data_IF_027743440098
#
_entry.id   IF_027743440098
#
_cell.length_a   1.000
_cell.length_b   1.000
_cell.length_c   1.000
_cell.angle_alpha   90.00
_cell.angle_beta   90.00
_cell.angle_gamma   90.00
#
_symmetry.space_group_name_H-M   'P 1'
#
loop_
_entity.id
_entity.type
_entity.pdbx_description
1 polymer ?
#
# COMPACT_ATOMS: atom_id res chain seq x y z
N UNK A 1 -11.95 -7.97 12.43
CA UNK A 1 -11.96 -8.94 13.22
C UNK A 1 -12.12 -8.33 15.20
N UNK A 2 -11.00 -7.87 15.28
CA UNK A 2 -11.55 -7.06 16.74
C UNK A 2 -12.26 -5.45 17.15
N UNK A 3 -13.09 -5.01 16.04
CA UNK A 3 -14.16 -4.35 15.68
C UNK A 3 -13.73 -2.86 16.28
N UNK A 4 -12.21 -2.61 15.46
CA UNK A 4 -11.48 -1.37 15.68
C UNK A 4 -12.62 0.13 14.85
N UNK A 5 -12.52 0.79 15.07
CA UNK A 5 -13.11 2.16 14.53
C UNK A 5 -12.02 3.75 15.28
N UNK A 6 -12.15 4.68 13.91
CA UNK A 6 -11.43 5.31 14.04
C UNK A 6 -11.94 6.38 14.64
N UNK A 7 -13.52 6.33 14.96
CA UNK A 7 -14.24 6.70 15.42
C UNK A 7 -14.41 6.80 17.13
N UNK A 8 -13.91 5.15 17.12
CA UNK A 8 -13.75 5.01 18.87
C UNK A 8 -12.67 5.84 19.68
N UNK A 9 -12.68 5.94 21.00
CA UNK A 9 -11.69 6.65 22.04
C UNK A 9 -10.24 5.08 21.87
N UNK A 10 -9.55 5.24 21.94
CA UNK A 10 -8.11 4.48 22.53
C UNK A 10 -9.00 3.29 23.78
N UNK A 11 -9.84 4.23 24.49
CA UNK A 11 -9.98 2.92 25.35
C UNK A 11 -11.12 2.09 24.80
N UNK A 12 -12.37 2.65 24.39
CA UNK A 12 -12.88 1.76 23.52
C UNK A 12 -12.51 0.48 22.57
N UNK A 13 -11.55 0.96 21.81
CA UNK A 13 -10.92 0.30 20.79
C UNK A 13 -9.67 -0.45 21.54
N UNK A 14 -9.54 -0.42 22.58
CA UNK A 14 -8.95 -1.39 23.42
C UNK A 14 -9.62 -2.49 24.24
N UNK A 15 -10.74 -2.26 25.01
CA UNK A 15 -12.22 -3.02 25.52
C UNK A 15 -12.11 -3.61 24.10
N UNK A 16 -12.55 -3.36 23.19
CA UNK A 16 -12.91 -4.20 22.08
C UNK A 16 -11.99 -5.34 21.62
N UNK A 17 -11.07 -5.33 21.50
CA UNK A 17 -9.57 -5.79 21.33
C UNK A 17 -9.51 -7.07 22.77
N UNK A 18 -9.43 -6.56 23.83
CA UNK A 18 -9.59 -7.24 25.11
C UNK A 18 -10.29 -8.13 25.09
N UNK A 19 -11.60 -7.74 25.02
CA UNK A 19 -12.87 -8.61 25.03
C UNK A 19 -12.90 -9.97 23.81
N UNK A 20 -12.08 -9.58 22.96
CA UNK A 20 -12.63 -10.92 21.88
C UNK A 20 -11.13 -11.36 21.56
N UNK A 21 -10.21 -10.73 22.14
CA UNK A 21 -9.15 -12.12 22.59
C UNK A 21 -8.76 -12.84 23.36
N UNK A 22 -9.66 -12.13 24.74
CA UNK A 22 -9.98 -12.64 26.12
C UNK A 22 -10.73 -13.98 25.75
N UNK A 23 -12.01 -13.70 25.60
CA UNK A 23 -12.98 -14.73 25.06
C UNK A 23 -12.29 -15.80 23.88
N UNK A 24 -11.42 -15.67 22.97
CA UNK A 24 -10.71 -16.53 22.27
C UNK A 24 -9.62 -17.23 23.12
N UNK A 25 -8.90 -16.80 24.09
CA UNK A 25 -8.50 -17.62 25.27
C UNK A 25 -9.03 -18.60 26.26
N UNK A 26 -9.89 -18.25 26.09
CA UNK A 26 -11.04 -18.61 27.03
C UNK A 26 -11.92 -20.10 26.32
N UNK A 27 -11.98 -20.15 25.30
CA UNK A 27 -12.49 -21.29 24.38
C UNK A 27 -11.34 -21.92 23.95
N UNK A 28 -10.40 -21.79 23.96
CA UNK A 28 -8.98 -22.07 23.27
C UNK A 28 -8.61 -23.32 24.11
N UNK A 29 -8.91 -24.46 23.69
CA UNK A 29 -8.25 -25.85 25.10
C UNK A 29 -7.00 -26.29 24.68
N UNK A 30 -6.30 -25.49 23.80
CA UNK A 30 -4.82 -26.20 23.95
C UNK A 30 -4.12 -24.82 24.83
N UNK A 31 -3.65 -25.31 26.26
CA UNK A 31 -3.27 -24.91 26.73
C UNK A 31 -1.55 -24.16 26.37
N UNK A 32 -0.98 -24.91 25.55
CA UNK A 32 0.29 -23.88 24.77
C UNK A 32 0.13 -22.70 23.72
N UNK A 33 -1.35 -23.04 23.03
CA UNK A 33 -1.67 -22.15 22.05
C UNK A 33 -2.59 -20.81 23.16
N UNK A 34 -3.07 -20.98 24.29
CA UNK A 34 -3.84 -19.99 24.96
C UNK A 34 -2.65 -19.56 26.10
N UNK A 35 -1.56 -20.25 26.32
CA UNK A 35 -0.54 -19.05 26.61
C UNK A 35 0.16 -18.21 25.95
N UNK A 36 0.58 -18.73 24.43
CA UNK A 36 1.65 -17.88 23.79
C UNK A 36 0.41 -17.06 22.69
N UNK A 37 -1.12 -17.16 23.02
CA UNK A 37 -2.11 -15.84 22.78
C UNK A 37 -1.80 -15.01 24.22
N UNK A 38 -1.43 -15.53 25.04
CA UNK A 38 -1.60 -14.14 26.11
C UNK A 38 -0.47 -13.72 25.83
N UNK A 39 0.42 -14.02 25.74
CA UNK A 39 1.99 -13.81 26.24
C UNK A 39 2.44 -12.91 24.72
N UNK A 40 1.25 -13.49 23.63
CA UNK A 40 1.85 -12.37 22.36
C UNK A 40 0.94 -11.65 22.19
N UNK A 41 0.23 -11.03 23.03
CA UNK A 41 -1.03 -10.11 23.30
C UNK A 41 -0.91 -8.80 21.96
N UNK A 42 0.67 -8.31 22.72
CA UNK A 42 0.91 -6.63 22.35
C UNK A 42 1.37 -6.63 21.54
N UNK A 43 1.69 -7.85 20.40
CA UNK A 43 1.97 -7.86 19.24
C UNK A 43 0.72 -7.34 17.93
N UNK A 44 0.20 -8.51 18.49
CA UNK A 44 -1.64 -8.21 17.78
C UNK A 44 -2.44 -7.08 17.97
N UNK A 45 -1.99 -6.58 19.43
CA UNK A 45 -2.70 -4.91 19.70
C UNK A 45 -1.70 -3.94 18.52
N UNK A 46 -0.51 -4.12 18.72
CA UNK A 46 0.38 -2.94 17.60
C UNK A 46 0.18 -2.83 16.49
N UNK A 47 -0.33 -4.77 15.93
CA UNK A 47 -1.29 -4.59 14.55
C UNK A 47 -2.12 -3.57 14.29
N UNK A 48 -2.85 -3.11 15.21
CA UNK A 48 -4.42 -2.57 14.98
C UNK A 48 -4.06 -1.06 15.67
N UNK A 49 -2.55 -0.71 16.12
CA UNK A 49 -2.16 0.29 17.17
C UNK A 49 -2.63 0.55 18.34
N UNK A 50 -2.75 -0.46 18.81
CA UNK A 50 -3.04 -0.62 20.58
C UNK A 50 -1.65 -0.61 21.08
N UNK A 51 -1.22 0.15 22.04
CA UNK A 51 0.36 -0.45 22.61
C UNK A 51 -0.33 -0.12 24.07
N UNK A 52 0.87 -0.49 24.76
CA UNK A 52 1.23 -0.80 26.33
C UNK A 52 2.31 -0.73 26.67
N UNK A 53 2.63 0.28 27.81
CA UNK A 53 3.86 0.67 28.28
C UNK A 53 4.75 -0.57 28.83
N UNK A 54 5.93 -0.57 28.80
CA UNK A 54 6.51 -2.01 29.55
C UNK A 54 6.06 -3.39 28.80
N UNK A 55 5.38 -3.41 27.62
CA UNK A 55 4.96 -4.37 27.31
C UNK A 55 5.89 -5.51 26.19
N UNK A 56 5.91 -6.97 26.29
CA UNK A 56 7.03 -7.40 25.78
C UNK A 56 7.21 -6.83 24.23
N UNK A 57 6.04 -6.53 23.42
CA UNK A 57 6.31 -5.80 22.50
C UNK A 57 7.06 -4.46 22.72
N UNK A 58 7.09 -3.32 23.40
CA UNK A 58 7.79 -2.08 23.51
C UNK A 58 8.79 -2.44 23.83
N UNK A 59 9.72 -3.91 24.79
CA UNK A 59 10.90 -4.15 24.85
C UNK A 59 11.80 -4.55 24.19
N UNK A 60 11.15 -4.97 22.93
CA UNK A 60 11.60 -5.48 21.97
C UNK A 60 12.52 -4.49 21.02
N UNK A 61 13.32 -5.06 20.40
CA UNK A 61 14.12 -4.58 19.05
C UNK A 61 13.24 -4.89 17.90
N UNK A 62 12.99 -4.08 16.83
CA UNK A 62 12.36 -4.23 15.43
C UNK A 62 12.49 -5.47 14.73
N UNK A 63 13.01 -6.64 15.25
CA UNK A 63 13.67 -7.84 14.50
C UNK A 63 12.63 -8.44 15.67
N UNK A 64 13.08 -8.24 16.87
CA UNK A 64 11.96 -9.02 17.74
C UNK A 64 10.77 -9.08 18.12
N UNK A 65 10.30 -7.49 17.61
CA UNK A 65 8.97 -7.22 16.87
C UNK A 65 8.36 -7.85 16.08
N UNK A 66 8.96 -8.19 14.76
CA UNK A 66 8.87 -8.69 13.68
C UNK A 66 8.48 -10.05 13.84
N UNK A 67 9.53 -10.89 14.47
CA UNK A 67 9.43 -12.32 15.16
C UNK A 67 8.45 -12.83 15.74
N UNK A 68 8.12 -11.81 16.40
CA UNK A 68 7.06 -12.18 18.16
C UNK A 68 5.77 -11.99 17.21
N UNK A 69 5.47 -11.01 16.16
CA UNK A 69 4.37 -10.67 15.33
C UNK A 69 4.51 -12.04 14.41
N UNK A 70 4.89 -12.50 13.87
CA UNK A 70 4.53 -13.81 13.07
C UNK A 70 4.11 -14.62 13.57
N UNK A 71 4.64 -15.14 15.11
CA UNK A 71 4.55 -15.66 15.94
C UNK A 71 3.00 -15.57 16.45
N UNK A 72 2.07 -14.19 16.48
CA UNK A 72 1.06 -13.63 17.21
C UNK A 72 0.18 -14.36 16.20
N UNK A 73 0.30 -14.01 14.98
CA UNK A 73 -0.39 -14.53 13.97
C UNK A 73 -0.62 -15.53 13.51
N UNK A 74 0.07 -16.21 13.71
CA UNK A 74 -0.11 -17.89 13.37
C UNK A 74 -0.70 -18.58 14.53
N UNK A 75 -0.36 -17.87 15.85
CA UNK A 75 -1.45 -18.34 17.03
C UNK A 75 -2.43 -18.32 17.09
N UNK A 76 -2.58 -16.93 17.13
CA UNK A 76 -4.36 -16.51 16.24
C UNK A 76 -5.44 -17.03 15.47
N UNK A 77 -4.41 -17.47 14.44
CA UNK A 77 -5.15 -18.19 13.49
C UNK A 77 -5.40 -19.97 13.68
N UNK A 78 -4.42 -20.36 14.54
CA UNK A 78 -4.39 -22.11 14.66
C UNK A 78 -5.87 -22.28 15.63
N UNK A 79 -5.52 -20.79 16.75
CA UNK A 79 -6.62 -20.85 17.96
C UNK A 79 -8.09 -20.63 17.39
N UNK A 80 -8.52 -19.65 16.00
CA UNK A 80 -9.46 -19.66 15.66
C UNK A 80 -9.95 -20.87 14.99
N UNK A 81 -8.79 -21.91 14.29
CA UNK A 81 -9.13 -22.64 13.42
C UNK A 81 -9.52 -24.04 14.52
N UNK A 82 -9.35 -23.91 15.75
CA UNK A 82 -10.00 -24.62 16.37
C UNK A 82 -10.84 -24.68 16.68
N UNK A 83 -11.46 -23.29 16.86
CA UNK A 83 -13.11 -23.12 17.12
C UNK A 83 -14.27 -23.46 15.62
N UNK A 84 -13.35 -23.00 14.54
CA UNK A 84 -13.92 -22.81 13.29
C UNK A 84 -12.97 -22.84 12.14
N UNK A 85 -13.66 -23.30 10.79
CA UNK A 85 -13.05 -23.38 9.86
C UNK A 85 -12.99 -21.57 9.41
N UNK A 86 -11.43 -21.46 9.16
CA UNK A 86 -11.31 -19.93 8.68
C UNK A 86 -11.15 -19.48 7.32
N UNK A 87 -11.59 -18.74 6.75
CA UNK A 87 -11.01 -18.35 5.09
C UNK A 87 -10.51 -16.48 5.23
N UNK A 88 -9.23 -16.93 4.74
CA UNK A 88 -8.38 -15.47 4.73
C UNK A 88 -8.66 -15.43 3.60
N UNK A 89 -8.83 -13.99 2.93
CA UNK A 89 -8.77 -13.60 1.71
C UNK A 89 -8.34 -12.32 1.78
N UNK A 90 -7.10 -12.18 0.43
CA UNK A 90 -5.66 -11.29 0.38
C UNK A 90 -6.04 -10.84 -1.21
N UNK A 91 -6.60 -10.13 -1.09
CA UNK A 91 -7.18 -9.22 -2.17
C UNK A 91 -5.59 -8.35 -2.86
N UNK A 92 -5.31 -8.32 -4.47
CA UNK A 92 -4.56 -7.47 -4.91
C UNK A 92 -3.31 -7.38 -4.43
N UNK A 93 -2.93 -9.02 -4.78
CA UNK A 93 -1.17 -8.99 -3.93
C UNK A 93 -0.27 -8.89 -4.68
N UNK A 94 -0.71 -8.45 -5.73
CA UNK A 94 0.73 -7.94 -7.19
C UNK A 94 0.91 -6.56 -6.30
N UNK A 95 0.58 -5.95 -5.31
CA UNK A 95 0.74 -4.70 -4.69
C UNK A 95 1.41 -4.71 -3.42
N UNK A 96 1.66 -6.40 -2.97
CA UNK A 96 2.36 -6.69 -1.94
C UNK A 96 3.93 -6.27 -2.05
N UNK A 97 4.79 -5.58 -1.46
CA UNK A 97 6.33 -5.45 -1.21
C UNK A 97 6.54 -6.87 -0.83
N UNK A 98 7.83 -6.75 -1.06
CA UNK A 98 8.96 -8.00 -1.07
C UNK A 98 8.88 -8.52 0.29
N UNK A 99 8.94 -7.46 1.33
CA UNK A 99 8.83 -7.85 2.89
C UNK A 99 7.23 -8.63 3.21
N UNK A 100 6.50 -7.70 3.14
CA UNK A 100 5.15 -8.21 2.79
C UNK A 100 4.52 -9.79 2.39
N UNK A 101 5.24 -9.91 1.33
CA UNK A 101 5.50 -11.54 0.66
C UNK A 101 6.66 -12.08 1.27
N UNK A 102 7.37 -12.19 2.40
CA UNK A 102 8.03 -12.51 2.72
C UNK A 102 7.81 -13.24 4.48
N UNK A 103 6.69 -11.85 4.64
CA UNK A 103 5.71 -12.12 6.52
C UNK A 103 5.25 -13.10 5.83
N UNK A 104 3.98 -12.94 4.70
CA UNK A 104 3.52 -13.74 4.54
C UNK A 104 3.77 -15.25 4.73
N UNK A 105 4.90 -15.18 3.93
CA UNK A 105 5.24 -17.00 3.43
C UNK A 105 5.90 -17.58 4.26
N UNK A 106 6.62 -16.64 5.78
CA UNK A 106 6.77 -16.81 6.91
C UNK A 106 5.70 -17.57 7.70
N UNK A 107 4.62 -16.26 7.95
CA UNK A 107 3.46 -16.46 8.37
C UNK A 107 2.58 -18.27 7.87
N UNK A 108 2.85 -18.45 6.78
CA UNK A 108 2.20 -19.64 6.21
C UNK A 108 2.55 -20.85 6.99
N UNK A 109 4.39 -21.02 6.94
CA UNK A 109 5.06 -22.08 7.42
C UNK A 109 4.46 -21.97 8.68
N UNK A 110 4.87 -20.67 9.50
CA UNK A 110 4.42 -20.95 11.06
C UNK A 110 2.99 -21.53 11.17
N UNK A 111 2.14 -20.91 10.40
CA UNK A 111 1.06 -22.14 10.86
C UNK A 111 0.80 -23.77 10.36
N UNK A 112 1.82 -24.28 9.61
CA UNK A 112 1.82 -24.88 9.07
C UNK A 112 2.57 -26.54 9.42
N UNK A 113 3.81 -25.25 10.33
CA UNK A 113 4.54 -25.95 10.87
C UNK A 113 4.64 -27.51 12.07
N UNK A 114 3.32 -27.25 12.64
CA UNK A 114 2.99 -28.61 13.38
C UNK A 114 3.04 -29.56 12.92
N UNK A 115 3.61 -30.58 12.98
CA UNK A 115 3.45 -31.79 11.93
C UNK A 115 2.28 -32.76 12.78
N UNK A 116 1.52 -33.35 12.22
CA UNK A 116 -0.02 -33.93 12.81
C UNK A 116 -0.99 -33.10 13.14
N UNK A 117 -0.83 -31.54 13.64
CA UNK A 117 -2.57 -30.71 13.32
C UNK A 117 -2.73 -29.84 11.93
N UNK A 118 -3.65 -30.79 11.45
CA UNK A 118 -4.64 -30.44 10.38
C UNK A 118 -5.29 -29.04 11.12
N UNK A 119 -4.81 -27.81 10.15
CA UNK A 119 -6.13 -26.56 10.92
C UNK A 119 -7.37 -26.57 9.51
N UNK A 120 -8.51 -26.33 9.60
CA UNK A 120 -9.03 -26.51 8.94
C UNK A 120 -9.15 -24.51 8.42
N UNK A 121 -7.93 -24.20 7.58
CA UNK A 121 -7.78 -22.59 7.31
C UNK A 121 -7.46 -22.62 5.75
N UNK A 122 -8.36 -21.89 4.89
CA UNK A 122 -8.38 -21.74 3.39
C UNK A 122 -8.04 -20.42 3.07
N UNK A 123 -7.02 -20.27 2.12
CA UNK A 123 -6.62 -19.26 1.96
C UNK A 123 -6.75 -18.68 0.22
N UNK A 124 -7.42 -17.33 0.04
CA UNK A 124 -7.41 -16.90 -1.07
C UNK A 124 -7.01 -15.83 -1.55
N UNK A 125 -6.31 -15.69 -2.80
CA UNK A 125 -5.17 -14.61 -3.11
C UNK A 125 -5.53 -13.95 -4.40
N UNK A 126 -5.88 -13.17 -4.53
CA UNK A 126 -6.11 -12.21 -6.18
C UNK A 126 -4.91 -11.62 -6.47
N UNK A 127 -4.10 -11.86 -7.38
CA UNK A 127 -3.34 -11.21 -8.05
C UNK A 127 -3.66 -11.03 -9.59
N UNK A 128 -2.83 -10.03 -10.42
CA UNK A 128 -2.86 -10.19 -11.91
C UNK A 128 -1.73 -11.20 -11.84
N UNK A 129 -2.19 -11.79 -12.79
CA UNK A 129 -0.94 -12.36 -13.46
C UNK A 129 0.54 -11.98 -13.91
N UNK A 130 1.27 -11.40 -13.20
CA UNK A 130 2.61 -11.11 -13.07
C UNK A 130 3.56 -12.26 -12.54
N UNK A 131 4.86 -11.78 -12.96
CA UNK A 131 5.67 -13.35 -12.41
C UNK A 131 6.58 -13.08 -11.10
N UNK A 132 5.84 -11.91 -10.48
CA UNK A 132 6.24 -11.68 -9.19
C UNK A 132 5.30 -12.79 -8.24
N UNK A 133 3.82 -13.14 -8.54
CA UNK A 133 2.80 -13.79 -7.82
C UNK A 133 3.40 -15.37 -8.16
N UNK A 134 4.21 -15.78 -8.56
CA UNK A 134 4.68 -16.79 -8.61
C UNK A 134 5.92 -17.29 -7.53
N UNK A 135 5.58 -16.16 -6.48
CA UNK A 135 6.78 -16.61 -5.59
C UNK A 135 5.89 -16.88 -4.63
N UNK A 136 4.34 -16.83 -4.63
CA UNK A 136 4.08 -17.51 -3.20
C UNK A 136 4.04 -19.21 -3.42
N UNK A 137 4.54 -19.81 -4.69
CA UNK A 137 4.28 -21.20 -4.67
C UNK A 137 5.88 -21.91 -4.61
N UNK A 138 5.56 -22.67 -3.36
CA UNK A 138 6.63 -23.92 -3.48
C UNK A 138 6.15 -25.55 -3.21
N UNK A 139 4.98 -25.43 -2.84
CA UNK A 139 3.86 -26.55 -2.33
C UNK A 139 2.93 -27.05 -3.14
N UNK A 140 2.66 -28.62 -3.54
CA UNK A 140 1.53 -29.22 -4.13
C UNK A 140 -0.24 -28.96 -3.61
N UNK A 141 -0.11 -27.72 -2.55
CA UNK A 141 -1.30 -28.07 -1.69
C UNK A 141 -1.85 -26.43 -2.13
N UNK A 142 -1.36 -25.97 -3.79
CA UNK A 142 -2.04 -24.79 -3.88
C UNK A 142 -2.38 -24.86 -4.82
N UNK A 143 -3.80 -24.37 -5.52
CA UNK A 143 -4.53 -24.10 -6.63
C UNK A 143 -4.86 -23.32 -7.49
N UNK A 144 -4.85 -22.96 -8.71
CA UNK A 144 -4.70 -21.60 -9.44
C UNK A 144 -5.62 -21.70 -10.55
N UNK A 145 -6.39 -20.74 -10.03
CA UNK A 145 -7.44 -20.41 -11.03
C UNK A 145 -7.25 -19.11 -12.06
N UNK A 146 -6.66 -19.53 -13.26
CA UNK A 146 -6.84 -18.64 -14.06
C UNK A 146 -8.38 -17.34 -14.37
N UNK A 147 -8.59 -16.12 -14.15
CA UNK A 147 -9.37 -16.06 -15.03
C UNK A 147 -9.29 -15.14 -16.29
N UNK A 148 -10.00 -15.51 -17.62
CA UNK A 148 -9.81 -15.58 -18.59
C UNK A 148 -10.57 -14.21 -18.74
N UNK A 149 -10.65 -13.81 -19.92
CA UNK A 149 -11.50 -12.67 -20.55
C UNK A 149 -12.99 -13.37 -20.52
N UNK A 150 -13.89 -12.70 -20.32
CA UNK A 150 -15.45 -12.79 -20.72
C UNK A 150 -15.68 -13.42 -21.97
N UNK A 151 -16.30 -14.65 -22.01
CA UNK A 151 -16.77 -15.04 -23.53
C UNK A 151 -17.82 -14.09 -23.56
N UNK A 152 -18.66 -14.17 -25.04
CA UNK A 152 -19.39 -13.55 -25.56
C UNK A 152 -20.68 -13.54 -24.92
N UNK A 153 -21.16 -14.92 -24.62
CA UNK A 153 -22.21 -15.52 -23.60
C UNK A 153 -21.70 -14.60 -22.22
N UNK A 154 -20.75 -14.36 -21.49
CA UNK A 154 -20.78 -14.06 -20.27
C UNK A 154 -21.06 -12.58 -20.30
N UNK A 155 -20.20 -11.98 -21.22
CA UNK A 155 -20.28 -10.43 -21.67
C UNK A 155 -21.93 -10.19 -21.35
N UNK A 156 -22.39 -10.70 -22.82
CA UNK A 156 -23.99 -10.41 -23.28
C UNK A 156 -24.84 -10.00 -21.38
N UNK A 157 -24.17 -11.55 -20.77
CA UNK A 157 -24.93 -12.14 -19.42
C UNK A 157 -24.63 -10.51 -18.18
N UNK A 158 -23.63 -10.41 -17.98
CA UNK A 158 -23.10 -9.08 -17.96
C UNK A 158 -24.04 -7.77 -18.09
N UNK A 159 -23.80 -7.44 -19.18
CA UNK A 159 -24.81 -6.57 -19.75
C UNK A 159 -26.19 -6.64 -19.15
N UNK A 160 -26.61 -8.24 -19.09
CA UNK A 160 -28.33 -8.21 -18.94
C UNK A 160 -28.54 -7.71 -17.54
N UNK A 161 -27.24 -7.91 -16.78
CA UNK A 161 -27.72 -7.94 -14.91
C UNK A 161 -27.05 -6.50 -15.16
N UNK A 162 -26.28 -5.95 -15.98
CA UNK A 162 -26.21 -4.25 -15.19
C UNK A 162 -27.21 -3.73 -15.98
N UNK A 163 -28.20 -3.56 -16.77
CA UNK A 163 -29.10 -3.01 -17.76
C UNK A 163 -30.73 -3.43 -17.38
N UNK A 164 -30.81 -4.56 -16.60
CA UNK A 164 -31.68 -5.25 -15.92
C UNK A 164 -32.77 -6.31 -16.81
N UNK A 165 -32.40 -5.90 -17.92
CA UNK A 165 -32.98 -6.30 -19.13
C UNK A 165 -32.05 -6.43 -20.22
N UNK A 166 -31.80 -7.72 -21.28
CA UNK A 166 -31.44 -8.16 -22.00
C UNK A 166 -31.11 -7.06 -23.00
N UNK A 167 -29.51 -6.73 -23.53
CA UNK A 167 -28.99 -5.66 -24.78
C UNK A 167 -29.61 -6.33 -25.81
N UNK A 168 -29.41 -5.62 -26.74
CA UNK A 168 -30.27 -5.99 -27.93
C UNK A 168 -29.05 -6.22 -28.99
N UNK A 169 -29.11 -6.73 -30.24
CA UNK A 169 -27.75 -7.46 -30.70
C UNK A 169 -26.93 -6.32 -31.12
N UNK A 170 -26.94 -4.93 -31.35
CA UNK A 170 -25.91 -3.94 -31.85
C UNK A 170 -25.77 -3.51 -30.54
N UNK A 171 -26.32 -3.21 -29.22
CA UNK A 171 -25.42 -3.62 -28.22
C UNK A 171 -24.23 -4.18 -27.85
N UNK A 172 -24.71 -5.13 -27.87
CA UNK A 172 -23.92 -6.71 -27.77
C UNK A 172 -22.61 -7.02 -28.63
N UNK A 173 -22.86 -6.77 -30.05
CA UNK A 173 -21.83 -6.51 -30.62
C UNK A 173 -20.58 -5.34 -30.80
N UNK A 174 -21.68 -4.16 -29.90
CA UNK A 174 -20.37 -2.76 -29.46
C UNK A 174 -19.80 -3.13 -28.42
N UNK A 175 -20.42 -3.97 -27.43
CA UNK A 175 -19.84 -4.59 -26.02
C UNK A 175 -18.57 -5.30 -26.65
N UNK A 176 -18.82 -6.25 -27.30
CA UNK A 176 -17.93 -7.28 -28.02
C UNK A 176 -16.56 -6.50 -28.34
N UNK A 177 -17.18 -5.71 -29.66
CA UNK A 177 -15.78 -5.33 -30.19
C UNK A 177 -14.83 -4.25 -29.38
N UNK A 178 -15.62 -3.79 -28.36
CA UNK A 178 -14.70 -2.88 -27.58
C UNK A 178 -14.17 -2.99 -26.08
N UNK A 179 -14.97 -4.20 -25.92
CA UNK A 179 -14.66 -4.05 -24.41
C UNK A 179 -13.50 -5.36 -24.39
N UNK A 180 -13.70 -6.51 -25.50
CA UNK A 180 -12.90 -7.38 -25.39
C UNK A 180 -12.80 -8.28 -24.30
N UNK A 181 -13.77 -8.92 -23.75
CA UNK A 181 -14.03 -9.74 -23.11
C UNK A 181 -13.41 -9.07 -21.50
N UNK A 182 -13.17 -7.50 -21.43
CA UNK A 182 -13.28 -7.23 -20.29
C UNK A 182 -14.45 -6.79 -19.05
N UNK A 183 -14.26 -7.38 -18.37
CA UNK A 183 -15.70 -6.42 -17.43
C UNK A 183 -16.19 -5.20 -17.13
N UNK A 184 -14.94 -4.76 -16.78
CA UNK A 184 -14.16 -3.30 -16.14
C UNK A 184 -14.80 -3.19 -17.76
N UNK A 185 -14.24 -2.80 -18.93
CA UNK A 185 -14.69 -2.12 -20.22
C UNK A 185 -16.20 -1.70 -20.35
N UNK A 186 -16.74 -3.27 -20.22
CA UNK A 186 -18.30 -3.52 -20.52
C UNK A 186 -18.99 -2.63 -19.78
N UNK A 187 -18.98 -2.74 -18.40
CA UNK A 187 -19.13 -1.84 -17.44
C UNK A 187 -18.73 -0.72 -17.73
N UNK A 188 -18.29 0.07 -18.03
CA UNK A 188 -17.93 1.68 -18.76
C UNK A 188 -18.34 2.33 -19.82
N UNK A 189 -18.71 1.40 -20.75
CA UNK A 189 -19.17 1.32 -21.87
C UNK A 189 -20.88 1.72 -21.91
N UNK A 190 -21.63 0.74 -20.93
CA UNK A 190 -22.80 0.88 -20.63
C UNK A 190 -22.87 1.71 -19.93
N UNK A 191 -22.12 2.43 -18.74
CA UNK A 191 -22.77 3.45 -17.57
C UNK A 191 -22.29 4.85 -18.83
N UNK A 192 -21.60 4.61 -19.42
CA UNK A 192 -21.05 6.24 -20.81
C UNK A 192 -22.89 6.12 -21.69
N UNK A 193 -23.16 4.98 -22.09
CA UNK A 193 -24.49 5.18 -22.65
C UNK A 193 -25.68 5.68 -21.47
N UNK A 194 -25.62 5.15 -20.70
CA UNK A 194 -26.76 5.45 -19.97
C UNK A 194 -26.77 7.05 -19.51
N UNK A 195 -25.71 7.38 -19.23
CA UNK A 195 -25.19 9.07 -18.91
C UNK A 195 -25.52 9.75 -19.98
N UNK A 196 -25.22 9.35 -21.29
CA UNK A 196 -26.13 10.12 -22.56
C UNK A 196 -26.82 9.86 -23.39
N UNK A 197 -27.53 8.99 -22.44
CA UNK A 197 -28.81 8.38 -22.49
C UNK A 197 -29.28 8.78 -24.39
N UNK A 198 -28.32 7.66 -24.54
CA UNK A 198 -27.78 6.81 -25.89
C UNK A 198 -28.24 5.44 -25.87
N UNK A 199 -29.01 4.99 -25.00
CA UNK A 199 -29.98 3.34 -24.94
C UNK A 199 -31.20 4.02 -24.67
N UNK A 200 -31.89 3.21 -25.50
CA UNK A 200 -33.59 3.29 -25.24
C UNK A 200 -34.32 1.57 -25.47
N UNK A 201 -35.10 1.20 -24.50
CA UNK A 201 -35.49 0.19 -24.66
C UNK A 201 -36.19 -0.09 -25.99
N UNK A 202 -36.28 -1.74 -26.33
CA UNK A 202 -36.99 -2.45 -27.52
C UNK A 202 -37.60 -3.26 -27.17
N UNK A 203 -38.56 -3.92 -28.49
CA UNK A 203 -38.96 -5.63 -28.01
C UNK A 203 -37.73 -6.34 -27.78
N UNK A 204 -36.32 -6.09 -28.36
CA UNK A 204 -35.36 -6.92 -27.98
C UNK A 204 -34.44 -6.83 -27.18
N UNK A 205 -34.57 -6.11 -25.83
CA UNK A 205 -33.86 -5.28 -25.09
C UNK A 205 -33.13 -4.34 -25.10
N UNK A 206 -32.53 -3.62 -24.73
CA UNK A 206 -31.50 -2.06 -24.71
C UNK A 206 -30.99 -2.26 -25.71
N UNK A 207 -31.44 -1.17 -26.68
CA UNK A 207 -30.59 -0.85 -27.89
C UNK A 207 -30.26 0.38 -27.88
N UNK A 208 -28.50 1.13 -28.66
CA UNK A 208 -27.91 1.95 -28.89
C UNK A 208 -29.02 3.15 -29.57
N UNK A 209 -28.84 3.87 -29.79
CA UNK A 209 -29.77 5.33 -30.11
C UNK A 209 -29.18 5.46 -31.31
N UNK A 210 -29.79 5.50 -32.79
CA UNK A 210 -29.16 5.68 -34.01
C UNK A 210 -28.49 7.21 -33.92
N UNK A 211 -27.99 7.81 -32.99
CA UNK A 211 -27.66 9.04 -33.28
C UNK A 211 -26.31 9.07 -33.54
N UNK A 212 -26.30 8.78 -34.98
CA UNK A 212 -25.01 9.40 -35.27
C UNK A 212 -24.43 10.99 -35.13
N UNK A 213 -23.52 10.78 -34.03
CA UNK A 213 -22.44 12.25 -34.11
C UNK A 213 -21.45 11.84 -33.00
N UNK A 214 -21.04 10.95 -32.39
CA UNK A 214 -19.85 11.09 -31.12
C UNK A 214 -19.57 9.84 -31.29
N UNK A 215 -18.27 9.39 -31.79
CA UNK A 215 -17.39 8.34 -32.03
C UNK A 215 -17.22 8.04 -30.37
N UNK A 216 -17.66 6.97 -30.12
CA UNK A 216 -17.60 6.12 -28.98
C UNK A 216 -16.00 5.90 -28.79
N UNK A 217 -15.10 6.55 -27.30
CA UNK A 217 -14.16 6.72 -27.54
C UNK A 217 -13.26 5.53 -27.53
N UNK A 218 -11.98 5.34 -28.53
CA UNK A 218 -11.62 4.62 -28.81
C UNK A 218 -10.79 3.22 -27.66
N UNK A 219 -10.26 3.87 -26.58
CA UNK A 219 -9.95 3.02 -25.52
C UNK A 219 -11.16 3.68 -24.37
N UNK A 220 -10.94 2.98 -23.14
CA UNK A 220 -11.42 3.18 -21.56
C UNK A 220 -10.32 3.92 -21.53
N UNK A 221 -9.01 4.73 -21.35
CA UNK A 221 -8.56 5.50 -20.75
C UNK A 221 -8.66 7.25 -21.92
N UNK A 222 -9.57 7.26 -22.83
CA UNK A 222 -10.37 8.21 -23.59
C UNK A 222 -11.76 8.17 -23.54
N UNK A 223 -12.64 6.98 -22.56
CA UNK A 223 -13.98 7.33 -22.19
C UNK A 223 -13.68 7.61 -20.76
N UNK A 224 -12.61 7.64 -20.27
CA UNK A 224 -12.42 8.22 -18.42
C UNK A 224 -12.02 9.32 -18.67
N UNK A 225 -11.24 9.90 -19.81
CA UNK A 225 -10.96 11.02 -20.00
C UNK A 225 -12.29 12.54 -20.40
N UNK A 226 -13.27 11.35 -21.53
CA UNK A 226 -14.39 12.57 -21.47
C UNK A 226 -15.17 12.36 -20.42
N UNK A 227 -15.03 11.69 -19.38
CA UNK A 227 -16.14 11.78 -18.24
C UNK A 227 -15.66 13.32 -17.15
N UNK A 228 -14.16 13.19 -17.47
CA UNK A 228 -13.78 14.43 -16.88
C UNK A 228 -13.78 15.32 -17.18
N UNK A 229 -13.52 15.91 -18.87
CA UNK A 229 -14.33 16.80 -19.62
C UNK A 229 -15.37 17.51 -19.38
N UNK A 230 -16.36 16.17 -19.15
CA UNK A 230 -17.28 16.99 -19.05
C UNK A 230 -17.98 17.92 -17.39
N UNK A 231 -16.96 17.65 -16.69
CA UNK A 231 -16.88 18.06 -15.23
C UNK A 231 -16.96 19.61 -15.31
N UNK A 232 -18.05 20.30 -14.63
CA UNK A 232 -17.84 21.76 -14.06
C UNK A 232 -16.32 22.00 -14.04
N UNK A 233 -15.58 23.20 -14.36
CA UNK A 233 -14.52 23.99 -14.17
C UNK A 233 -13.79 23.68 -12.96
N UNK A 234 -14.35 24.14 -12.09
CA UNK A 234 -14.21 23.90 -10.39
C UNK A 234 -14.17 22.34 -10.42
N UNK A 235 -14.66 21.36 -10.57
CA UNK A 235 -14.83 20.43 -10.17
C UNK A 235 -13.84 19.37 -10.70
N UNK A 236 -14.15 19.68 -12.23
CA UNK A 236 -12.46 19.31 -13.34
C UNK A 236 -11.14 19.67 -11.84
N UNK A 237 -11.00 20.69 -11.21
CA UNK A 237 -9.71 21.28 -10.70
C UNK A 237 -9.57 20.19 -9.58
N UNK A 238 -10.79 19.91 -9.24
CA UNK A 238 -10.68 19.34 -7.91
C UNK A 238 -10.36 18.08 -7.95
N UNK A 239 -11.06 17.35 -8.83
CA UNK A 239 -10.49 16.16 -9.17
C UNK A 239 -9.50 15.83 -9.25
N UNK A 240 -8.42 16.68 -10.30
CA UNK A 240 -7.08 17.17 -10.54
C UNK A 240 -5.95 17.39 -9.63
N UNK A 241 -6.60 18.03 -8.11
CA UNK A 241 -5.95 18.51 -7.34
C UNK A 241 -6.03 16.66 -6.55
N UNK A 242 -7.42 15.85 -6.38
CA UNK A 242 -7.29 14.62 -5.92
C UNK A 242 -6.91 13.51 -6.01
N UNK A 243 -6.19 13.43 -7.54
CA UNK A 243 -5.63 12.31 -8.52
C UNK A 243 -3.79 13.00 -7.65
N UNK A 244 -3.56 13.72 -7.12
CA UNK A 244 -1.80 14.19 -6.57
C UNK A 244 -2.03 13.05 -5.67
N UNK A 245 -2.77 13.13 -4.72
CA UNK A 245 -3.16 12.60 -3.66
C UNK A 245 -2.98 10.91 -3.43
N UNK A 246 -3.61 10.46 -4.23
CA UNK A 246 -3.77 8.75 -4.33
C UNK A 246 -4.87 8.58 -4.82
N UNK A 247 -5.43 7.25 -4.84
CA UNK A 247 -6.64 6.38 -4.81
C UNK A 247 -7.52 6.82 -3.70
N UNK A 248 -7.15 6.74 -2.76
CA UNK A 248 -7.66 7.58 -1.42
C UNK A 248 -7.08 8.65 -1.00
N UNK A 249 -8.23 9.88 -0.83
CA UNK A 249 -7.53 10.61 -0.04
C UNK A 249 -8.46 11.31 1.03
N UNK A 250 -8.18 12.60 1.79
CA UNK A 250 -8.86 13.45 2.92
C UNK A 250 -9.49 14.69 2.50
N UNK A 251 -10.78 15.15 2.51
CA UNK A 251 -11.18 16.30 1.75
C UNK A 251 -10.52 17.26 3.11
N UNK A 252 -9.72 16.95 4.00
CA UNK A 252 -8.92 17.84 5.02
C UNK A 252 -7.90 18.68 3.85
N UNK A 253 -7.45 17.09 3.20
CA UNK A 253 -5.93 17.65 2.79
C UNK A 253 -6.32 18.37 1.27
N UNK A 254 -7.28 17.91 0.56
CA UNK A 254 -7.56 18.35 -0.41
C UNK A 254 -7.95 19.68 0.05
N UNK A 255 -8.47 20.47 0.63
CA UNK A 255 -9.04 21.20 0.91
C UNK A 255 -8.01 22.55 1.51
N UNK A 256 -7.17 22.06 1.64
CA UNK A 256 -6.20 22.86 1.76
C UNK A 256 -5.36 23.23 0.92
N UNK A 257 -5.29 22.05 -0.14
CA UNK A 257 -4.41 22.16 -1.25
C UNK A 257 -5.50 23.27 -2.39
N UNK A 258 -6.68 23.10 -2.31
CA UNK A 258 -7.11 23.97 -3.15
C UNK A 258 -7.83 25.49 -2.31
N UNK A 259 -7.32 25.92 -1.78
CA UNK A 259 -7.85 27.03 -0.67
C UNK A 259 -8.96 27.79 -1.07
N UNK A 260 -9.85 26.52 -1.21
CA UNK A 260 -11.24 26.64 -1.38
C UNK A 260 -12.14 26.00 -0.55
N UNK A 261 -12.50 26.49 0.58
CA UNK A 261 -12.99 25.75 1.70
C UNK A 261 -14.88 25.77 1.45
N UNK A 262 -15.11 26.16 0.54
CA UNK A 262 -16.57 26.92 0.52
C UNK A 262 -17.43 25.78 -0.59
N UNK A 263 -16.17 25.83 -1.66
CA UNK A 263 -17.44 25.15 -2.91
C UNK A 263 -17.02 23.22 -2.80
N UNK A 264 -15.94 23.04 -2.11
CA UNK A 264 -15.46 21.79 -1.76
C UNK A 264 -16.66 21.10 -1.42
N UNK A 265 -17.11 20.72 -0.56
CA UNK A 265 -18.78 20.04 -0.46
C UNK A 265 -19.40 19.78 -1.56
N UNK A 266 -20.21 20.69 -2.65
CA UNK A 266 -20.59 20.93 -3.61
C UNK A 266 -19.99 20.28 -4.71
N UNK A 267 -18.49 20.08 -4.78
CA UNK A 267 -17.85 19.59 -5.98
C UNK A 267 -17.92 17.85 -5.69
N UNK A 268 -17.25 17.70 -4.17
CA UNK A 268 -17.45 16.06 -4.13
C UNK A 268 -18.45 15.28 -4.39
N UNK A 269 -19.76 16.22 -4.14
CA UNK A 269 -21.21 15.45 -4.43
C UNK A 269 -21.49 15.57 -5.85
N UNK A 270 -20.83 16.81 -6.77
CA UNK A 270 -21.00 16.12 -8.15
C UNK A 270 -20.28 15.65 -8.62
N UNK A 271 -18.98 15.00 -8.26
CA UNK A 271 -17.53 14.41 -8.83
C UNK A 271 -18.14 12.88 -8.25
N UNK A 272 -19.02 12.80 -7.23
CA UNK A 272 -19.52 11.82 -6.55
C UNK A 272 -20.76 11.09 -7.62
N UNK A 273 -21.57 11.86 -8.11
CA UNK A 273 -22.63 11.79 -8.92
C UNK A 273 -22.70 11.44 -10.06
N UNK A 274 -21.10 12.43 -10.52
CA UNK A 274 -20.46 11.82 -11.99
C UNK A 274 -19.55 10.38 -11.97
N UNK A 275 -20.02 9.54 -10.92
CA UNK A 275 -19.59 8.17 -10.40
C UNK A 275 -17.63 8.42 -10.77
N UNK A 276 -17.18 9.37 -10.23
CA UNK A 276 -15.63 9.31 -9.94
C UNK A 276 -14.91 9.20 -8.70
N UNK A 277 -15.56 9.21 -7.90
CA UNK A 277 -15.17 8.22 -6.60
C UNK A 277 -16.42 7.93 -5.68
N UNK A 278 -16.61 7.22 -4.61
CA UNK A 278 -17.26 7.20 -3.55
C UNK A 278 -16.83 7.82 -2.22
N UNK A 279 -17.95 8.33 -1.65
CA UNK A 279 -17.41 8.33 0.10
C UNK A 279 -17.27 7.36 0.82
N UNK A 280 -15.86 7.18 1.31
CA UNK A 280 -15.59 5.86 2.07
C UNK A 280 -16.05 5.76 3.53
N UNK A 281 -16.21 7.63 4.30
CA UNK A 281 -16.82 8.18 5.60
C UNK A 281 -16.60 9.33 5.55
N UNK A 282 -17.36 10.14 6.54
CA UNK A 282 -17.35 11.44 6.09
C UNK A 282 -16.32 12.70 6.44
N UNK A 283 -14.87 11.88 5.95
CA UNK A 283 -13.93 12.78 5.91
C UNK A 283 -12.99 11.79 5.04
N UNK A 284 -13.02 10.91 3.87
CA UNK A 284 -12.31 10.53 3.02
C UNK A 284 -13.46 9.98 1.36
N UNK A 285 -12.38 9.60 0.43
CA UNK A 285 -13.32 9.54 -0.65
C UNK A 285 -12.17 8.65 -1.72
N UNK A 286 -12.76 7.66 -1.82
CA UNK A 286 -12.05 6.53 -2.74
C UNK A 286 -12.48 6.75 -4.38
N UNK A 287 -11.66 6.89 -5.13
CA UNK A 287 -11.72 7.09 -6.77
C UNK A 287 -12.26 5.60 -6.59
N UNK A 288 -13.41 5.64 -7.24
CA UNK A 288 -13.95 4.27 -8.14
C UNK A 288 -13.33 3.41 -8.58
N UNK A 289 -12.34 3.68 -9.67
CA UNK A 289 -11.28 2.73 -10.49
C UNK A 289 -9.89 3.92 -10.11
N UNK A 290 -8.82 2.66 -10.17
CA UNK A 290 -7.68 3.27 -9.97
C UNK A 290 -7.25 3.64 -11.66
N UNK A 291 -7.78 3.47 -12.70
CA UNK A 291 -7.59 3.52 -13.87
C UNK A 291 -7.75 5.52 -13.67
N UNK A 292 -9.35 5.54 -13.43
CA UNK A 292 -9.43 6.78 -14.09
C UNK A 292 -8.46 8.40 -13.06
N UNK A 293 -8.36 7.58 -11.63
CA UNK A 293 -7.53 8.27 -11.38
C UNK A 293 -5.77 8.53 -11.77
N UNK A 294 -5.38 7.54 -12.31
CA UNK A 294 -4.36 7.44 -13.35
C UNK A 294 -5.06 8.31 -14.64
N UNK A 295 -5.60 8.06 -15.33
CA UNK A 295 -6.05 9.10 -16.21
C UNK A 295 -5.97 10.68 -15.83
N UNK A 296 -6.45 10.75 -14.94
CA UNK A 296 -6.87 12.14 -14.44
C UNK A 296 -5.17 12.65 -13.78
N UNK A 297 -4.65 11.67 -13.15
CA UNK A 297 -3.20 12.36 -13.05
C UNK A 297 -2.20 12.68 -14.70
N UNK A 298 -2.44 11.48 -15.45
CA UNK A 298 -1.65 11.57 -16.66
C UNK A 298 -2.18 12.76 -17.51
N UNK A 299 -3.28 13.05 -17.58
CA UNK A 299 -3.47 14.26 -18.59
C UNK A 299 -2.78 15.54 -18.00
N UNK A 300 -2.85 15.41 -17.00
CA UNK A 300 -1.96 17.18 -16.37
C UNK A 300 -0.64 17.28 -17.03
N UNK A 301 -0.35 18.22 -17.19
CA UNK A 301 0.95 19.14 -17.85
C UNK A 301 2.07 18.37 -16.79
N UNK A 302 3.11 18.07 -17.00
CA UNK A 302 4.45 17.73 -15.88
C UNK A 302 4.51 18.90 -15.13
N UNK A 303 4.62 20.41 -15.33
CA UNK A 303 4.97 21.48 -14.56
C UNK A 303 3.70 21.52 -13.24
N UNK A 304 2.49 21.45 -14.01
CA UNK A 304 1.34 21.47 -12.83
C UNK A 304 1.20 20.15 -11.95
N UNK A 305 1.49 19.26 -12.02
CA UNK A 305 1.93 18.09 -11.54
C UNK A 305 2.94 18.33 -10.59
N UNK A 306 3.88 18.67 -11.15
CA UNK A 306 5.21 18.73 -10.01
C UNK A 306 4.69 20.15 -8.83
N UNK A 307 4.04 21.61 -9.13
CA UNK A 307 3.36 22.36 -8.88
C UNK A 307 2.46 21.89 -7.54
N UNK A 308 1.44 20.72 -7.89
CA UNK A 308 0.42 20.11 -7.33
C UNK A 308 1.09 19.13 -5.99
N UNK A 309 2.40 18.55 -6.40
CA UNK A 309 2.82 18.11 -5.74
C UNK A 309 3.41 18.91 -4.36
N UNK A 310 4.08 19.88 -5.29
CA UNK A 310 4.64 21.09 -3.91
C UNK A 310 3.60 21.38 -2.72
N UNK A 311 2.53 21.87 -3.45
CA UNK A 311 1.27 22.10 -2.48
C UNK A 311 0.74 20.90 -1.72
N UNK A 312 0.54 19.59 -2.51
CA UNK A 312 0.32 18.53 -1.15
C UNK A 312 1.62 18.20 -0.48
N UNK A 313 2.36 18.59 -0.62
CA UNK A 313 3.39 18.65 0.31
C UNK A 313 3.45 19.51 1.43
N UNK A 314 3.45 20.60 1.37
CA UNK A 314 2.86 21.75 2.09
C UNK A 314 1.47 21.57 2.68
N UNK A 315 0.63 20.91 2.33
CA UNK A 315 -0.52 20.97 2.83
C UNK A 315 -0.69 20.00 4.11
N UNK A 316 0.22 18.94 3.57
CA UNK A 316 1.11 17.74 4.43
C UNK A 316 1.19 18.23 6.07
N UNK A 317 2.49 19.49 5.40
CA UNK A 317 3.18 19.71 6.80
C UNK A 317 2.51 20.26 7.64
N UNK A 318 1.37 21.33 6.88
CA UNK A 318 0.40 22.23 7.85
C UNK A 318 -0.40 21.38 8.59
N UNK A 319 -1.34 20.38 7.56
CA UNK A 319 -2.40 19.47 8.56
C UNK A 319 -2.11 18.67 9.66
N UNK A 320 -0.89 17.96 9.50
CA UNK A 320 -0.13 17.01 10.25
C UNK A 320 1.17 17.95 10.74
N UNK A 321 1.29 19.26 11.59
CA UNK A 321 2.29 19.81 12.14
C UNK A 321 3.02 19.51 13.87
N UNK A 322 1.58 18.42 14.33
CA UNK A 322 1.38 18.02 15.89
C UNK A 322 2.73 17.05 15.51
N UNK A 323 2.49 15.87 14.49
CA UNK A 323 3.18 14.84 14.21
C UNK A 323 3.45 14.22 12.59
N UNK A 324 4.22 14.67 11.93
CA UNK A 324 4.16 14.11 10.69
C UNK A 324 5.08 12.66 10.50
N UNK A 325 4.86 11.67 11.69
CA UNK A 325 5.47 10.75 11.40
C UNK A 325 4.80 9.89 10.60
N UNK A 326 3.68 9.67 10.56
CA UNK A 326 3.24 8.93 10.26
C UNK A 326 2.82 9.07 8.52
N UNK A 327 3.19 10.38 7.91
CA UNK A 327 3.20 10.93 6.93
C UNK A 327 4.70 11.28 5.64
N UNK A 328 6.18 10.48 6.78
CA UNK A 328 6.93 10.25 6.19
C UNK A 328 7.51 10.07 4.53
N UNK A 329 6.70 8.81 4.27
CA UNK A 329 6.32 8.09 3.34
C UNK A 329 6.06 9.09 2.13
N UNK A 330 4.66 9.96 2.75
CA UNK A 330 3.71 10.73 1.65
C UNK A 330 4.64 11.98 1.36
N UNK A 331 5.28 12.53 2.38
CA UNK A 331 6.10 13.97 2.38
C UNK A 331 7.62 13.70 1.29
N UNK A 332 8.16 12.37 1.20
CA UNK A 332 9.26 11.85 0.75
C UNK A 332 8.34 11.87 -0.60
N UNK A 333 7.66 11.32 -1.02
CA UNK A 333 7.16 10.89 -2.65
C UNK A 333 6.55 12.50 -3.26
N UNK A 334 5.93 13.26 -2.58
CA UNK A 334 5.52 14.67 -2.90
C UNK A 334 6.44 15.47 -2.88
N UNK A 335 7.64 15.34 -2.38
CA UNK A 335 8.96 16.25 -2.35
C UNK A 335 9.68 15.66 -3.27
N UNK A 336 10.01 14.73 -3.69
CA UNK A 336 10.55 14.31 -4.92
C UNK A 336 9.74 14.37 -6.17
N UNK A 337 8.39 14.36 -6.15
CA UNK A 337 7.78 14.37 -7.85
C UNK A 337 7.64 16.44 -7.49
N UNK A 338 7.68 16.88 -6.66
CA UNK A 338 7.74 18.66 -6.58
C UNK A 338 8.79 18.99 -6.68
N UNK A 339 10.27 18.38 -7.13
CA UNK A 339 11.21 18.81 -7.30
C UNK A 339 12.17 19.50 -6.54
N UNK A 340 11.84 19.08 -4.73
CA UNK A 340 12.49 19.75 -3.99
C UNK A 340 13.28 19.22 -3.11
N UNK A 341 14.76 18.96 -3.85
CA UNK A 341 15.65 18.20 -3.04
C UNK A 341 16.23 17.81 -1.78
N UNK A 342 16.35 19.38 -1.23
CA UNK A 342 16.11 19.70 0.01
C UNK A 342 15.51 18.79 0.86
N UNK A 343 13.93 19.18 0.92
CA UNK A 343 12.93 18.38 1.62
C UNK A 343 12.84 17.00 1.58
N UNK A 344 13.12 16.80 -0.20
CA UNK A 344 12.88 15.23 -0.46
C UNK A 344 14.29 14.21 0.31
N UNK A 345 15.47 14.92 0.35
CA UNK A 345 16.54 14.63 1.33
C UNK A 345 15.88 14.35 2.84
N UNK A 346 15.18 15.46 2.87
CA UNK A 346 14.93 15.24 4.46
C UNK A 346 14.00 14.08 5.11
N UNK A 347 12.73 13.88 3.65
CA UNK A 347 11.44 13.09 3.93
C UNK A 347 12.50 11.49 3.68
N UNK A 348 13.29 11.35 2.97
CA UNK A 348 13.57 10.14 2.88
C UNK A 348 14.49 9.83 3.88
N UNK A 349 15.53 10.34 4.32
CA UNK A 349 16.18 10.05 5.52
C UNK A 349 15.00 9.47 6.69
N UNK A 350 13.82 10.48 7.30
CA UNK A 350 12.58 10.19 7.78
C UNK A 350 12.28 9.00 7.96
N UNK A 351 11.60 9.12 6.27
CA UNK A 351 10.91 7.31 6.06
C UNK A 351 11.49 6.48 5.80
N UNK A 352 13.29 6.52 6.00
CA UNK A 352 13.73 5.36 5.98
C UNK A 352 14.09 4.73 7.20
N UNK A 353 14.77 5.96 8.19
CA UNK A 353 14.23 5.76 10.39
C UNK A 353 13.62 5.32 10.42
N UNK A 354 12.10 5.77 9.60
CA UNK A 354 10.86 4.92 10.59
C UNK A 354 10.50 3.66 9.89
N UNK A 355 11.38 3.43 8.21
CA UNK A 355 10.77 2.06 7.82
C UNK A 355 11.88 1.14 8.56
N UNK A 356 12.98 1.66 8.87
CA UNK A 356 14.15 0.59 9.81
C UNK A 356 13.54 -0.10 11.54
N UNK A 357 12.53 1.34 11.97
CA UNK A 357 12.10 0.69 12.98
C UNK A 357 10.84 0.08 13.04
N UNK A 358 10.22 -0.01 11.45
CA UNK A 358 9.03 -1.11 11.22
C UNK A 358 9.31 -2.23 10.76
N UNK A 359 11.13 -2.48 10.88
CA UNK A 359 11.77 -3.93 10.12
C UNK A 359 11.36 -3.75 8.78
N UNK A 360 10.83 -2.98 7.62
CA UNK A 360 10.36 -2.52 6.63
C UNK A 360 12.05 -2.41 5.88
N UNK A 361 12.81 -3.16 6.05
CA UNK A 361 14.40 -2.98 5.54
C UNK A 361 14.31 -3.10 4.29
N UNK A 362 13.76 -3.29 3.12
CA UNK A 362 14.08 -3.05 1.95
C UNK A 362 13.60 -1.75 1.67
N UNK A 363 12.57 -1.42 2.23
CA UNK A 363 12.11 0.37 2.07
C UNK A 363 12.93 1.17 2.68
N UNK A 364 13.42 0.77 3.96
CA UNK A 364 14.50 1.53 4.50
C UNK A 364 15.93 2.03 3.61
N UNK A 365 16.21 0.66 2.86
CA UNK A 365 17.43 0.82 1.97
C UNK A 365 17.02 1.68 0.71
N UNK A 366 16.06 1.32 0.40
CA UNK A 366 15.36 2.29 -0.91
C UNK A 366 15.26 3.61 -0.77
N UNK A 367 14.60 3.97 0.73
CA UNK A 367 14.66 5.56 1.21
C UNK A 367 16.00 6.58 1.14
N UNK A 368 17.08 5.49 2.18
CA UNK A 368 18.38 5.92 1.92
C UNK A 368 18.64 6.11 0.81
N UNK A 369 19.11 5.09 0.17
CA UNK A 369 19.74 5.28 -1.49
C UNK A 369 19.58 6.10 -2.31
N UNK A 370 17.80 6.72 -2.15
CA UNK A 370 17.56 7.88 -3.26
C UNK A 370 17.84 8.85 -2.19
N UNK A 371 17.80 9.31 -0.93
CA UNK A 371 18.63 10.26 0.11
C UNK A 371 19.63 10.50 -0.23
N UNK A 372 20.76 9.87 -0.16
CA UNK A 372 22.59 9.31 -0.99
C UNK A 372 22.51 10.07 -2.32
N UNK A 373 21.64 9.36 -3.29
CA UNK A 373 21.52 10.09 -4.60
C UNK A 373 21.09 11.41 -4.68
N UNK A 374 20.40 11.95 -3.96
CA UNK A 374 19.92 13.85 -3.42
C UNK A 374 20.79 14.43 -2.69
N UNK A 375 22.16 13.82 -2.14
CA UNK A 375 23.28 14.37 -1.05
C UNK A 375 24.42 14.60 -1.84
N UNK A 376 24.81 15.67 -2.14
CA UNK A 376 25.85 15.89 -2.65
C UNK A 376 27.10 15.74 -2.07
N UNK A 377 28.17 15.28 -3.03
CA UNK A 377 29.08 14.50 -2.08
C UNK A 377 29.94 15.67 -0.93
N UNK A 378 30.04 16.74 -1.11
CA UNK A 378 30.48 18.14 -0.21
C UNK A 378 29.75 18.15 0.98
N UNK A 379 28.61 17.34 1.19
CA UNK A 379 27.99 17.46 2.48
C UNK A 379 28.37 16.25 3.42
N UNK A 380 29.41 16.06 3.78
CA UNK A 380 30.08 14.49 4.31
C UNK A 380 29.31 14.34 5.62
N UNK A 381 28.57 14.90 6.53
CA UNK A 381 27.67 14.76 7.33
C UNK A 381 26.59 14.29 7.25
N UNK A 382 25.80 14.58 6.38
CA UNK A 382 24.87 13.93 5.88
C UNK A 382 24.79 12.59 5.40
N UNK A 383 26.17 12.52 4.06
CA UNK A 383 26.67 11.28 3.73
C UNK A 383 27.12 9.95 4.80
N UNK A 384 27.86 10.67 5.53
CA UNK A 384 27.90 9.55 6.79
C UNK A 384 26.74 8.79 7.57
N UNK A 385 25.95 10.07 7.71
CA UNK A 385 24.64 9.24 8.43
C UNK A 385 23.70 8.53 7.71
N UNK A 386 23.63 8.66 6.19
CA UNK A 386 23.12 7.76 5.39
C UNK A 386 23.31 6.56 5.70
N UNK A 387 24.71 6.58 5.05
CA UNK A 387 25.18 5.47 4.90
C UNK A 387 25.68 4.70 6.41
N UNK A 388 25.68 5.03 7.70
CA UNK A 388 25.50 4.39 8.59
C UNK A 388 24.26 3.69 8.87
N UNK A 389 23.19 4.56 8.70
CA UNK A 389 21.93 3.95 8.64
C UNK A 389 21.61 2.48 8.04
N UNK A 390 22.26 3.09 6.58
CA UNK A 390 21.65 1.63 5.52
C UNK A 390 22.40 0.58 5.43
N UNK A 391 23.90 0.93 6.00
CA UNK A 391 24.81 -0.18 6.62
C UNK A 391 24.24 -1.23 7.55
N UNK A 392 23.71 -0.27 8.67
CA UNK A 392 22.76 -0.65 9.82
C UNK A 392 21.74 -1.69 9.36
N UNK A 393 21.32 -1.58 8.13
CA UNK A 393 19.77 -2.40 7.72
C UNK A 393 20.54 -3.43 7.07
N UNK A 394 21.00 -3.12 5.91
CA UNK A 394 22.12 -4.23 5.47
C UNK A 394 22.76 -5.32 6.37
N UNK A 395 23.09 -4.89 7.31
CA UNK A 395 23.60 -5.60 8.38
C UNK A 395 22.87 -6.71 8.75
N UNK A 396 21.66 -6.34 9.37
CA UNK A 396 20.21 -6.81 9.82
C UNK A 396 19.99 -7.88 8.64
N UNK A 397 19.52 -7.43 7.32
CA UNK A 397 19.14 -8.35 6.76
C UNK A 397 20.38 -9.36 5.93
N UNK A 398 21.60 -8.96 6.68
CA UNK A 398 22.76 -10.20 5.72
C UNK A 398 23.09 -9.88 4.52
N UNK A 399 22.79 -9.03 3.76
CA UNK A 399 23.27 -8.43 2.64
C UNK A 399 24.49 -7.84 2.53
N UNK A 400 26.06 -8.76 2.99
CA UNK A 400 26.88 -8.43 2.65
C UNK A 400 27.67 -8.18 1.58
N UNK A 401 27.53 -8.30 0.68
CA UNK A 401 27.83 -7.64 -0.89
C UNK A 401 27.69 -5.96 -0.51
N UNK A 402 26.21 -5.47 -0.18
CA UNK A 402 25.79 -3.96 -0.40
C UNK A 402 26.43 -3.59 1.13
N UNK A 403 26.35 -4.35 2.19
CA UNK A 403 26.89 -3.43 3.62
C UNK A 403 28.23 -3.54 3.31
N UNK A 404 29.16 -4.44 2.52
CA UNK A 404 30.49 -4.01 2.24
C UNK A 404 30.85 -2.89 1.66
N UNK A 405 30.04 -2.43 0.57
CA UNK A 405 29.79 -1.17 -0.33
C UNK A 405 29.78 0.03 0.61
N UNK A 406 29.20 -0.12 1.63
CA UNK A 406 28.30 0.67 2.20
C UNK A 406 29.46 1.31 3.38
N UNK A 407 30.55 0.03 3.66
CA UNK A 407 31.63 0.32 4.84
C UNK A 407 32.72 0.72 4.13
N UNK A 408 33.12 0.55 3.05
CA UNK A 408 33.96 1.07 2.47
C UNK A 408 33.92 2.68 1.75
N UNK A 409 32.77 3.02 1.27
CA UNK A 409 32.55 4.50 1.09
C UNK A 409 32.55 5.21 2.54
N UNK A 410 32.24 4.57 4.00
CA UNK A 410 32.53 5.05 4.96
C UNK A 410 33.63 5.57 4.95
N UNK A 411 34.47 4.45 4.77
CA UNK A 411 35.91 4.54 5.37
C UNK A 411 36.62 6.02 4.22
N UNK A 412 36.47 5.34 3.39
CA UNK A 412 36.80 7.11 2.15
C UNK A 412 36.40 8.24 2.58
N UNK A 413 34.89 8.50 3.40
CA UNK A 413 34.19 9.47 3.92
C UNK A 413 35.15 9.73 4.89
N UNK A 414 35.63 9.15 5.81
CA UNK A 414 35.99 9.82 6.88
C UNK A 414 37.49 9.72 6.94
N UNK A 415 38.24 8.98 6.27
CA UNK A 415 39.80 9.16 6.41
C UNK A 415 40.35 10.50 6.35
N UNK A 416 40.14 11.28 5.47
CA UNK A 416 40.27 12.60 5.39
C UNK A 416 40.23 13.48 6.68
N UNK A 417 39.49 13.19 7.59
CA UNK A 417 38.37 13.84 8.48
C UNK A 417 39.63 13.78 9.65
N UNK A 418 39.78 14.77 10.29
CA UNK A 418 40.43 14.66 11.77
C UNK A 418 39.33 14.35 12.92
N UNK A 419 38.50 13.64 12.27
CA UNK A 419 37.38 13.41 13.07
C UNK A 419 37.48 11.62 13.86
N UNK A 420 38.27 11.57 15.18
CA UNK A 420 38.98 9.96 15.29
C UNK A 420 37.53 9.50 15.82
N UNK A 421 36.18 9.77 16.39
CA UNK A 421 35.42 9.63 16.78
C UNK A 421 34.83 8.40 15.96
N UNK A 422 34.44 9.16 14.44
CA UNK A 422 33.55 8.88 13.62
C UNK A 422 34.93 7.78 12.88
N UNK A 423 35.88 8.08 12.48
CA UNK A 423 36.80 6.71 12.32
C UNK A 423 36.71 5.51 13.18
N UNK A 424 37.05 5.94 14.42
CA UNK A 424 36.58 4.48 15.57
C UNK A 424 35.35 3.89 15.10
N UNK A 425 34.47 4.78 15.34
CA UNK A 425 32.91 3.97 14.51
C UNK A 425 33.16 3.22 13.36
N UNK A 426 33.63 3.35 12.37
CA UNK A 426 33.53 2.85 10.93
C UNK A 426 34.68 1.82 11.30
N UNK A 427 35.62 1.58 11.89
CA UNK A 427 36.53 0.32 12.63
C UNK A 427 35.83 -0.67 12.93
N UNK A 428 34.98 -0.09 14.29
CA UNK A 428 34.08 -1.19 14.87
C UNK A 428 33.15 -1.90 13.90
N UNK A 429 32.15 -1.29 13.34
CA UNK A 429 31.63 -1.65 12.02
C UNK A 429 32.12 -2.82 11.37
N UNK A 430 33.48 -2.26 10.68
CA UNK A 430 34.47 -3.31 9.71
C UNK A 430 34.76 -4.18 10.97
N UNK A 431 34.97 -4.16 11.89
CA UNK A 431 35.41 -5.29 12.94
C UNK A 431 34.15 -6.53 12.87
N UNK A 432 33.07 -5.73 13.31
CA UNK A 432 31.40 -6.77 13.61
C UNK A 432 31.39 -7.31 11.91
N UNK A 433 31.40 -6.34 10.89
CA UNK A 433 31.90 -7.22 9.66
C UNK A 433 32.60 -8.36 9.49
N UNK A 434 33.83 -8.50 9.60
CA UNK A 434 34.67 -9.15 9.63
C UNK A 434 34.43 -10.54 10.48
N UNK A 435 33.67 -10.74 11.29
CA UNK A 435 33.46 -11.26 12.48
C UNK A 435 32.12 -12.30 11.52
N UNK A 436 30.96 -11.50 11.31
CA UNK A 436 29.63 -11.93 10.62
C UNK A 436 30.36 -12.57 9.40
N UNK A 437 31.54 -12.47 9.10
CA UNK A 437 31.98 -13.41 8.06
C UNK A 437 32.87 -14.44 7.85
N UNK A 438 32.99 -14.49 9.15
CA UNK A 438 34.12 -15.30 9.23
C UNK A 438 36.20 -15.11 9.09
N UNK A 439 36.05 -13.80 9.19
CA UNK A 439 37.26 -13.16 8.45
C UNK A 439 38.04 -12.45 9.92
N UNK A 440 38.12 -13.63 10.30
CA UNK A 440 39.24 -13.35 12.21
C UNK A 440 40.09 -12.13 11.86
N UNK A 441 41.30 -12.77 11.06
CA UNK A 441 42.75 -11.59 10.76
C UNK A 441 42.05 -10.55 10.31
N UNK A 442 41.08 -9.61 9.69
CA UNK A 442 40.46 -8.41 9.58
C UNK A 442 39.68 -8.26 10.52
N UNK A 443 38.94 -9.23 11.28
CA UNK A 443 38.66 -8.72 12.71
C UNK A 443 39.46 -8.12 13.91
N UNK A 444 40.97 -9.01 14.06
CA UNK A 444 41.52 -8.27 14.80
C UNK A 444 42.42 -7.14 14.37
N UNK A 445 42.74 -6.66 13.25
CA UNK A 445 43.76 -5.70 12.72
C UNK A 445 43.20 -4.53 12.62
N UNK A 446 41.73 -4.60 12.61
CA UNK A 446 40.50 -3.30 13.19
C UNK A 446 40.02 -3.07 14.47
#
# INVERSE_FOLDING_TARGET
YFAQSASHSDARNRQNFEHKLDALIAVTTDAGLAQELQRTRSFLGALIDLHWPDSLYAQLDPRGRFDNTLIALATLLQAECRQQPVLLILEDAHWLDEESQQFLRQLLLTVTAVPATTYPLAIIITARPDPVAAHFTPDPTWAELRLAQLSTADLNHLATTLLGSAAAPALQALLLARADGNPFFAEQIIHYLQEQQLLHQTAAGWNITDSQTDPLPPDVQTLLIARIDRLTGIVKETVQHAAILGREFEVRLLSLMLQSAETLPHSLAEAERAAIWSALDQLRYLFKHALLRDAVYRMQLRARRQALHQLALTALESLYTADLSAHYKELAYHAERGRLSDKARHYLQKAGDAAQEAYENNQAVAYYTRALALTPPEDVATRYRLLLSREQVLHSQGNRTEQAADLSALQELVSPLQDKRRQAEVVLRQSRYAEQIGDYPAQIAA
#
